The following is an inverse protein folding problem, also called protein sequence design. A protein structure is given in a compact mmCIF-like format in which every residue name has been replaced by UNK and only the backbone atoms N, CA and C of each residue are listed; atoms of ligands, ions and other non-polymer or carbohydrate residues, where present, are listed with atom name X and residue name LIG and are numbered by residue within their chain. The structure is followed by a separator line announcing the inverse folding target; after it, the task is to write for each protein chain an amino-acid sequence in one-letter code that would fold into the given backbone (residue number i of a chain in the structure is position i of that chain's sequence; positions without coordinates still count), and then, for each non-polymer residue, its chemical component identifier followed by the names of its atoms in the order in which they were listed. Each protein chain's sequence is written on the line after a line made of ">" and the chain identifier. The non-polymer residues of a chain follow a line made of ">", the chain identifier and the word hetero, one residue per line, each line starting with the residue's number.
data_IF_187283045733
#
_entry.id   IF_187283045733
#
_cell.length_a   1.000
_cell.length_b   1.000
_cell.length_c   1.000
_cell.angle_alpha   90.00
_cell.angle_beta   90.00
_cell.angle_gamma   90.00
#
_symmetry.space_group_name_H-M   'P 1'
#
loop_
_entity.id
_entity.type
_entity.pdbx_description
1 polymer ?
#
# COMPACT_ATOMS: atom_id res chain seq x y z
N UNK A 1 -6.24 -2.92 9.40
CA UNK A 1 -7.15 -3.35 8.95
C UNK A 1 -7.96 -4.90 8.73
N UNK A 2 -6.39 -5.31 9.70
CA UNK A 2 -6.86 -6.83 10.16
C UNK A 2 -7.15 -7.79 9.02
N UNK A 3 -6.82 -7.53 8.09
CA UNK A 3 -6.75 -8.70 6.66
C UNK A 3 -5.33 -8.58 6.39
N UNK A 4 -4.91 -9.73 5.42
CA UNK A 4 -3.21 -9.91 4.78
C UNK A 4 -3.92 -9.10 2.89
N UNK A 5 -2.71 -8.41 2.09
CA UNK A 5 -2.48 -8.24 1.10
C UNK A 5 -3.02 -9.83 0.53
N UNK A 6 -4.20 -9.06 -0.37
CA UNK A 6 -4.63 -10.61 -1.43
C UNK A 6 -5.69 -11.13 -0.71
N UNK A 7 -6.14 -10.81 0.67
CA UNK A 7 -7.26 -11.41 1.07
C UNK A 7 -8.39 -10.87 0.40
N UNK A 8 -9.50 -11.88 0.60
CA UNK A 8 -11.14 -11.08 0.38
C UNK A 8 -11.18 -10.09 0.33
N UNK A 9 -11.15 -9.44 1.59
CA UNK A 9 -11.59 -8.08 2.46
C UNK A 9 -10.37 -7.07 1.98
N UNK A 10 -8.79 -7.61 1.22
CA UNK A 10 -8.16 -6.86 1.05
C UNK A 10 -8.45 -6.52 -0.75
N UNK A 11 -9.01 -7.25 -1.71
CA UNK A 11 -9.64 -7.20 -2.69
C UNK A 11 -11.07 -7.05 -2.92
N UNK A 12 -12.08 -6.17 -1.78
CA UNK A 12 -13.16 -5.59 -1.62
C UNK A 12 -12.59 -4.13 -2.02
N UNK A 13 -11.55 -3.95 -1.24
CA UNK A 13 -10.90 -2.43 -1.73
C UNK A 13 -10.09 -2.10 -2.32
N UNK A 14 -8.93 -2.65 -2.46
CA UNK A 14 -8.48 -2.46 -4.06
C UNK A 14 -8.93 -2.75 -5.29
N UNK A 15 -10.35 -3.79 -5.61
CA UNK A 15 -10.79 -4.02 -6.40
C UNK A 15 -10.26 -4.93 -7.04
N UNK A 16 -10.25 -5.73 -8.52
CA UNK A 16 -9.41 -5.96 -9.71
C UNK A 16 -8.68 -5.07 -10.67
N UNK A 17 -7.15 -5.26 -10.97
CA UNK A 17 -6.65 -4.59 -11.47
C UNK A 17 -7.30 -4.90 -12.95
N UNK A 18 -7.04 -4.05 -13.98
CA UNK A 18 -8.05 -3.91 -15.45
C UNK A 18 -7.17 -4.91 -15.76
N UNK A 19 -7.63 -5.24 -17.27
CA UNK A 19 -7.19 -6.11 -18.00
C UNK A 19 -5.63 -5.98 -18.41
N UNK A 20 -5.05 -4.64 -17.88
CA UNK A 20 -3.66 -3.84 -18.33
C UNK A 20 -3.17 -3.90 -17.41
N UNK A 21 -2.05 -4.54 -17.74
CA UNK A 21 -0.76 -4.79 -16.33
C UNK A 21 -0.49 -3.32 -15.82
N UNK A 22 -0.79 -2.93 -14.85
CA UNK A 22 -0.42 -1.75 -13.84
C UNK A 22 -1.64 -0.35 -14.30
N UNK A 23 -2.44 -0.80 -14.70
CA UNK A 23 -3.96 0.03 -14.86
C UNK A 23 -4.42 -0.21 -13.59
N UNK A 24 -5.02 0.99 -13.07
CA UNK A 24 -5.76 1.22 -11.77
C UNK A 24 -7.04 1.67 -12.35
N UNK A 25 -8.24 1.98 -11.68
CA UNK A 25 -9.57 2.71 -12.17
C UNK A 25 -8.99 4.07 -11.45
N UNK A 26 -9.05 5.18 -11.64
CA UNK A 26 -9.16 6.64 -11.15
C UNK A 26 -9.91 6.93 -10.12
N UNK A 27 -10.71 6.23 -9.78
CA UNK A 27 -11.90 6.25 -8.64
C UNK A 27 -11.98 5.17 -7.51
N UNK A 28 -10.71 3.70 -8.33
CA UNK A 28 -10.34 3.16 -7.10
C UNK A 28 -9.17 3.77 -5.92
N UNK A 29 -9.25 2.32 -5.09
CA UNK A 29 -7.94 2.41 -4.55
C UNK A 29 -7.31 1.53 -4.42
N UNK A 30 -5.68 2.21 -4.46
CA UNK A 30 -4.61 1.03 -4.02
C UNK A 30 -4.01 0.95 -2.69
N UNK A 31 -3.57 -0.17 -2.71
CA UNK A 31 -2.32 -0.67 -1.54
C UNK A 31 -1.09 0.71 -1.68
N UNK A 32 -1.09 1.60 -1.09
CA UNK A 32 0.46 2.33 -1.03
C UNK A 32 1.54 1.96 -1.31
N UNK A 33 1.13 0.63 -0.43
CA UNK A 33 2.90 -0.16 -0.75
C UNK A 33 2.97 -1.31 -1.89
N UNK A 34 1.71 -1.47 -2.29
CA UNK A 34 1.60 -1.72 -3.94
C UNK A 34 2.16 -1.01 -5.02
N UNK A 35 1.84 0.53 -4.83
CA UNK A 35 1.83 1.36 -5.48
C UNK A 35 3.58 1.76 -5.20
N UNK A 36 4.19 1.58 -3.95
CA UNK A 36 5.68 2.18 -4.43
C UNK A 36 6.62 0.96 -5.03
N UNK A 37 5.88 0.16 -5.73
CA UNK A 37 6.94 -1.03 -5.91
C UNK A 37 8.00 -1.52 -5.39
N UNK A 38 8.21 -1.62 -3.66
CA UNK A 38 9.44 -1.59 -2.84
C UNK A 38 9.01 -3.41 -2.57
N UNK A 39 9.95 -4.25 -2.81
CA UNK A 39 10.33 -5.74 -2.24
C UNK A 39 10.83 -4.93 -0.98
N UNK A 40 10.85 -4.56 -0.14
CA UNK A 40 11.68 -4.32 1.07
C UNK A 40 11.41 -6.15 1.78
N UNK A 41 12.82 -6.62 2.09
CA UNK A 41 12.70 -7.93 2.29
C UNK A 41 12.12 -7.65 3.83
N UNK A 42 10.80 -8.21 4.49
CA UNK A 42 10.57 -8.19 5.99
C UNK A 42 9.80 -6.96 6.10
N UNK A 43 8.91 -6.52 5.12
CA UNK A 43 7.91 -5.69 5.51
C UNK A 43 6.60 -6.35 5.95
N UNK A 44 6.63 -6.62 7.27
CA UNK A 44 5.40 -6.26 8.10
C UNK A 44 5.18 -5.52 9.13
N UNK A 45 3.71 -5.11 9.27
CA UNK A 45 3.59 -4.52 10.65
C UNK A 45 3.04 -5.18 11.85
N UNK A 46 2.89 -6.33 11.45
CA UNK A 46 2.68 -6.93 12.92
C UNK A 46 3.35 -8.17 13.18
N UNK A 47 3.76 -8.54 14.52
CA UNK A 47 4.41 -9.30 15.14
C UNK A 47 3.33 -10.29 16.31
N UNK A 48 3.36 -11.48 15.90
CA UNK A 48 2.77 -12.39 16.75
C UNK A 48 3.29 -14.23 17.11
N UNK A 49 2.90 -14.71 18.16
CA UNK A 49 3.30 -16.08 18.23
C UNK A 49 1.98 -16.93 18.07
N UNK A 50 1.76 -17.45 16.90
CA UNK A 50 0.79 -18.18 16.74
C UNK A 50 1.36 -19.91 16.84
N UNK A 51 0.55 -20.47 17.35
CA UNK A 51 0.56 -22.00 17.46
C UNK A 51 2.25 -22.55 17.37
N UNK A 52 3.07 -21.58 18.55
CA UNK A 52 4.40 -21.80 19.06
C UNK A 52 5.43 -20.71 17.57
N UNK A 53 4.85 -20.81 16.67
CA UNK A 53 5.93 -19.98 15.70
C UNK A 53 5.39 -18.30 15.87
N UNK A 54 6.68 -17.80 15.33
CA UNK A 54 6.90 -16.35 14.87
C UNK A 54 6.12 -16.39 13.84
N UNK A 55 4.44 -15.46 13.74
CA UNK A 55 4.00 -15.26 12.36
C UNK A 55 4.02 -13.43 12.14
N UNK A 56 5.11 -13.20 11.22
CA UNK A 56 4.81 -11.83 10.69
C UNK A 56 3.77 -11.78 9.66
N UNK A 57 3.09 -10.07 9.67
CA UNK A 57 1.87 -10.16 9.29
C UNK A 57 2.05 -8.99 8.79
N UNK A 58 1.10 -8.33 7.76
CA UNK A 58 1.09 -7.11 7.16
C UNK A 58 -0.32 -6.57 7.23
N UNK A 59 -0.97 -6.06 8.39
CA UNK A 59 -2.25 -5.64 9.05
C UNK A 59 -2.86 -4.64 8.65
N UNK A 60 -1.94 -3.14 8.61
CA UNK A 60 -1.80 -2.07 8.67
C UNK A 60 -1.74 -1.70 6.99
N UNK A 61 -2.66 -1.06 7.10
CA UNK A 61 -2.60 -0.23 5.13
C UNK A 61 -2.26 1.31 5.28
N UNK A 62 -1.63 1.47 4.00
CA UNK A 62 -2.89 3.23 3.65
C UNK A 62 -2.99 2.53 2.22
N UNK A 63 -4.32 2.77 2.20
CA UNK A 63 -5.12 2.84 0.93
C UNK A 63 -5.21 4.34 0.41
N UNK A 64 -5.07 4.76 -1.00
CA UNK A 64 -4.54 5.78 -1.25
C UNK A 64 -5.40 5.92 -3.25
N UNK A 65 -6.21 7.22 -2.95
CA UNK A 65 -7.12 6.66 -4.36
C UNK A 65 -5.81 6.76 -5.94
N UNK A 66 -6.21 6.25 -6.68
CA UNK A 66 -5.84 6.54 -8.14
C UNK A 66 -4.76 7.12 -8.43
N UNK A 67 -5.50 8.78 -8.14
CA UNK A 67 -4.97 10.03 -9.14
C UNK A 67 -4.37 9.95 -7.47
N UNK A 68 -3.07 9.44 -6.45
CA UNK A 68 -2.06 10.30 -5.65
C UNK A 68 -1.07 8.63 -5.43
N UNK A 69 -1.60 7.18 -6.41
CA UNK A 69 -0.57 6.28 -5.97
C UNK A 69 0.61 6.38 -7.38
N UNK A 70 0.54 7.22 -7.96
CA UNK A 70 2.10 8.10 -8.48
C UNK A 70 2.85 8.73 -7.76
N UNK A 71 2.51 9.41 -6.46
CA UNK A 71 3.01 10.02 -5.67
C UNK A 71 3.46 9.64 -4.53
N UNK A 72 3.00 8.52 -4.22
CA UNK A 72 3.72 7.94 -3.17
C UNK A 72 4.98 7.27 -3.37
N UNK A 73 5.81 8.26 -2.91
CA UNK A 73 7.67 8.00 -3.17
C UNK A 73 8.13 6.67 -2.08
N UNK A 74 7.64 6.12 -0.91
CA UNK A 74 8.35 5.64 -0.02
C UNK A 74 7.04 4.49 0.68
N UNK A 75 7.04 3.46 1.56
CA UNK A 75 6.27 2.88 2.22
C UNK A 75 7.22 2.18 3.03
N UNK A 76 7.18 1.81 4.52
CA UNK A 76 7.91 1.37 5.32
C UNK A 76 7.00 0.37 6.92
N UNK A 77 7.25 -0.15 7.13
CA UNK A 77 7.51 -0.35 8.30
C UNK A 77 8.21 0.00 9.82
N UNK A 78 8.16 0.83 11.02
CA UNK A 78 9.06 0.91 11.76
C UNK A 78 9.22 -0.48 12.76
N UNK A 79 9.87 -0.82 12.77
CA UNK A 79 10.23 -2.64 12.84
C UNK A 79 10.53 -2.25 14.27
N UNK A 80 11.83 -1.27 14.50
CA UNK A 80 12.36 -1.20 16.07
C UNK A 80 11.47 -0.67 16.82
N UNK A 81 10.23 -0.06 16.53
CA UNK A 81 9.20 0.55 17.58
C UNK A 81 8.50 -0.69 18.34
N UNK A 82 8.92 -0.96 19.48
CA UNK A 82 8.55 -2.15 20.51
C UNK A 82 7.26 -2.06 21.17
N UNK A 83 6.88 -0.31 21.15
CA UNK A 83 5.38 -0.53 21.98
C UNK A 83 4.23 -1.31 21.77
N UNK A 84 4.13 -1.76 20.62
CA UNK A 84 3.30 -2.73 20.21
C UNK A 84 3.32 -4.07 19.44
N UNK A 85 2.63 -4.89 19.64
CA UNK A 85 2.77 -5.90 18.82
C UNK A 85 2.39 -5.60 17.01
N UNK A 86 1.78 -4.41 16.51
CA UNK A 86 1.53 -3.47 15.68
C UNK A 86 3.22 -2.58 15.49
N UNK A 87 3.37 -2.67 14.06
CA UNK A 87 4.41 -1.78 14.54
C UNK A 87 3.98 -0.66 13.23
N UNK A 88 4.58 0.80 13.87
CA UNK A 88 4.25 1.88 13.05
C UNK A 88 3.88 1.71 11.55
N UNK A 89 3.55 1.97 10.78
CA UNK A 89 3.43 2.35 8.64
C UNK A 89 4.04 3.40 8.57
N UNK A 90 4.59 3.55 7.94
CA UNK A 90 5.05 5.23 7.15
C UNK A 90 4.94 4.81 5.86
N UNK A 91 4.65 6.08 5.52
CA UNK A 91 4.15 6.58 3.68
C UNK A 91 4.68 7.63 3.81
N UNK A 92 5.04 7.71 2.82
CA UNK A 92 5.68 9.16 2.69
C UNK A 92 5.19 9.72 0.74
N UNK A 93 4.33 10.31 1.11
CA UNK A 93 3.35 11.12 -0.13
C UNK A 93 3.81 12.38 -1.09
N UNK A 94 3.89 12.47 -1.88
CA UNK A 94 4.18 13.90 -2.92
C UNK A 94 2.74 14.60 -2.85
N UNK A 95 2.20 15.73 -2.08
CA UNK A 95 1.27 16.18 -2.14
C UNK A 95 1.87 17.78 -3.14
N UNK A 96 3.16 18.47 -2.81
CA UNK A 96 3.24 19.30 -3.07
C UNK A 96 3.95 19.91 -4.92
N UNK A 97 4.48 18.58 -5.45
CA UNK A 97 5.08 18.55 -6.81
C UNK A 97 3.79 19.07 -7.98
N UNK A 98 2.99 19.92 -8.62
CA UNK A 98 2.39 20.15 -9.83
C UNK A 98 2.11 18.92 -10.35
N UNK A 99 0.91 18.41 -10.45
CA UNK A 99 0.61 17.65 -11.44
C UNK A 99 1.07 17.97 -12.99
N UNK A 100 1.36 17.64 -13.50
CA UNK A 100 1.96 17.80 -15.40
C UNK A 100 0.43 17.66 -15.68
N UNK A 101 -0.32 18.82 -16.01
CA UNK A 101 -1.64 18.17 -16.84
C UNK A 101 -1.51 17.93 -17.87
N UNK A 102 -2.10 16.53 -18.02
CA UNK A 102 -2.12 16.01 -19.46
C UNK A 102 -2.46 17.07 -20.06
N UNK A 103 -1.42 17.42 -21.23
CA UNK A 103 -1.98 17.88 -22.71
C UNK A 103 -2.97 17.04 -23.39
N UNK A 104 -4.40 17.53 -23.36
CA UNK A 104 -5.41 17.10 -24.15
C UNK A 104 -4.75 17.07 -25.94
N UNK A 105 -3.73 16.69 -26.41
CA UNK A 105 -3.64 16.67 -27.86
C UNK A 105 -4.94 16.09 -28.62
N UNK A 106 -5.78 17.08 -29.00
CA UNK A 106 -6.72 17.33 -29.87
C UNK A 106 -5.91 16.76 -31.46
N UNK A 107 -6.86 15.60 -31.87
CA UNK A 107 -6.54 15.23 -33.05
C UNK A 107 -8.08 14.31 -33.56
#
# INVERSE_FOLDING_TARGET
>A
FNMEPGSAEYRRIVGSTPYHRGAVYRDGFIDAAAAASEPVADFHTHEKIIDGGLSKRRLDHCFVGGMLATRVRSVGADIGEIASDHFPLRVDIDLETPCLAAVSGGG
#
